data_IF_269900519855
#
_entry.id   IF_269900519855
#
_cell.length_a   1.000
_cell.length_b   1.000
_cell.length_c   1.000
_cell.angle_alpha   90.00
_cell.angle_beta   90.00
_cell.angle_gamma   90.00
#
_symmetry.space_group_name_H-M   'P 1'
#
loop_
_entity.id
_entity.type
_entity.pdbx_description
1 polymer ?
#
# COMPACT_ATOMS: atom_id res chain seq x y z
N UNK A 1 6.39 -28.00 -13.95
CA UNK A 1 6.45 -27.61 -12.53
C UNK A 1 4.81 -27.56 -12.19
N UNK A 2 4.17 -27.37 -10.79
CA UNK A 2 2.98 -26.94 -10.31
C UNK A 2 3.72 -25.77 -10.06
N UNK A 3 2.67 -24.50 -10.89
CA UNK A 3 2.41 -23.21 -10.26
C UNK A 3 2.61 -23.30 -8.49
N UNK A 4 3.91 -22.77 -7.91
CA UNK A 4 3.98 -22.18 -6.41
C UNK A 4 2.57 -21.97 -5.80
N UNK A 5 2.06 -21.86 -4.13
CA UNK A 5 1.03 -21.51 -3.65
C UNK A 5 1.27 -20.39 -3.28
N UNK A 6 0.39 -19.36 -3.34
CA UNK A 6 0.33 -18.18 -3.23
C UNK A 6 -0.86 -17.71 -1.66
N UNK A 7 -0.34 -17.51 -0.94
CA UNK A 7 -1.22 -17.19 0.21
C UNK A 7 -1.89 -15.64 0.41
N UNK A 8 -2.56 -15.40 -0.55
CA UNK A 8 -3.91 -13.93 -0.26
C UNK A 8 -4.66 -13.81 1.22
N UNK A 9 -3.71 -13.05 1.86
CA UNK A 9 -4.16 -12.61 3.41
C UNK A 9 -4.93 -11.21 3.32
N UNK A 10 -6.34 -11.27 4.13
CA UNK A 10 -7.67 -10.16 3.94
C UNK A 10 -7.30 -9.98 5.08
N UNK A 11 -7.28 -8.90 6.14
CA UNK A 11 -7.39 -8.16 7.44
C UNK A 11 -8.85 -7.67 7.34
N UNK A 12 -9.62 -8.03 8.01
CA UNK A 12 -10.89 -7.47 8.24
C UNK A 12 -11.39 -6.61 9.64
N UNK A 13 -11.75 -5.33 9.76
CA UNK A 13 -12.04 -5.03 10.94
C UNK A 13 -13.58 -3.78 10.26
N UNK A 14 -14.70 -4.37 10.45
CA UNK A 14 -15.97 -3.01 10.13
C UNK A 14 -15.93 -2.80 8.66
N UNK A 15 -15.39 -3.67 7.63
CA UNK A 15 -15.42 -3.35 6.65
C UNK A 15 -16.33 -4.02 5.46
N UNK A 16 -17.57 -4.39 5.76
CA UNK A 16 -18.06 -4.87 5.23
C UNK A 16 -18.84 -4.56 4.10
N UNK A 17 -18.96 -3.38 3.68
CA UNK A 17 -19.22 -2.49 2.72
C UNK A 17 -18.08 -2.83 1.22
N UNK A 18 -17.07 -3.04 1.82
CA UNK A 18 -15.95 -3.79 0.54
C UNK A 18 -15.25 -4.57 0.46
N UNK A 19 -15.23 -5.54 1.31
CA UNK A 19 -14.90 -6.86 2.00
C UNK A 19 -15.31 -8.09 0.83
N UNK A 20 -16.46 -7.54 0.25
CA UNK A 20 -17.15 -8.78 -0.70
C UNK A 20 -16.08 -8.58 -2.17
N UNK A 21 -16.34 -7.11 -2.64
CA UNK A 21 -15.14 -7.30 -3.72
C UNK A 21 -13.86 -7.29 -3.86
N UNK A 22 -12.73 -6.80 -2.53
CA UNK A 22 -11.98 -7.25 -2.18
C UNK A 22 -11.73 -9.14 -2.15
N UNK A 23 -12.70 -9.61 -1.63
CA UNK A 23 -12.55 -11.25 -1.78
C UNK A 23 -12.82 -11.43 -3.48
N UNK A 24 -13.84 -11.15 -4.40
CA UNK A 24 -13.98 -11.38 -5.45
C UNK A 24 -12.50 -10.80 -6.51
N UNK A 25 -12.11 -9.96 -6.09
CA UNK A 25 -10.69 -9.12 -7.01
C UNK A 25 -9.86 -10.41 -6.78
N UNK A 26 -9.85 -11.11 -5.56
CA UNK A 26 -8.84 -12.18 -5.22
C UNK A 26 -8.90 -13.53 -5.96
N UNK A 27 -10.67 -13.80 -5.52
CA UNK A 27 -11.03 -15.28 -6.02
C UNK A 27 -10.93 -14.90 -8.00
N UNK A 28 -10.85 -14.11 -8.92
CA UNK A 28 -10.98 -13.87 -10.16
C UNK A 28 -9.32 -13.31 -10.50
N UNK A 29 -7.92 -13.90 -9.47
CA UNK A 29 -7.04 -13.64 -10.48
C UNK A 29 -7.02 -14.94 -11.39
N UNK A 30 -5.75 -14.28 -12.57
CA UNK A 30 -5.94 -15.48 -13.59
C UNK A 30 -4.63 -16.66 -12.98
N UNK A 31 -4.11 -16.30 -11.66
CA UNK A 31 -2.44 -17.28 -11.21
C UNK A 31 -4.05 -17.76 -10.45
N UNK A 32 -3.47 -19.48 -10.82
CA UNK A 32 -4.70 -19.97 -10.44
C UNK A 32 -4.60 -20.82 -8.81
N UNK A 33 -3.08 -21.22 -8.42
CA UNK A 33 -2.53 -21.99 -7.20
C UNK A 33 -3.00 -20.78 -6.02
N UNK A 34 -4.00 -20.64 -5.55
CA UNK A 34 -4.46 -19.43 -4.43
C UNK A 34 -5.02 -20.23 -3.54
N UNK A 35 -4.68 -19.87 -2.13
CA UNK A 35 -5.17 -19.74 -1.21
C UNK A 35 -5.95 -18.28 -0.46
N UNK A 36 -7.06 -18.10 -0.23
CA UNK A 36 -7.46 -16.75 0.53
C UNK A 36 -7.70 -16.78 1.85
N UNK A 37 -7.08 -16.16 2.63
CA UNK A 37 -7.40 -16.14 4.14
C UNK A 37 -8.02 -14.92 4.91
N UNK A 38 -9.36 -15.45 5.17
CA UNK A 38 -9.59 -13.97 5.89
C UNK A 38 -9.74 -13.86 7.27
N UNK A 39 -8.82 -12.40 7.48
CA UNK A 39 -9.07 -12.67 9.46
C UNK A 39 -10.13 -11.81 10.01
N UNK A 40 -11.06 -12.18 10.24
CA UNK A 40 -12.08 -10.94 11.08
C UNK A 40 -11.51 -10.82 12.71
N UNK A 41 -10.57 -9.56 12.27
CA UNK A 41 -10.54 -8.60 13.62
C UNK A 41 -11.51 -8.49 14.80
N UNK A 42 -12.23 -9.19 14.41
CA UNK A 42 -13.66 -8.64 15.92
C UNK A 42 -14.26 -7.59 15.66
N UNK A 43 -14.91 -7.59 13.70
CA UNK A 43 -16.14 -7.01 13.37
C UNK A 43 -17.19 -7.17 14.37
N UNK A 44 -17.58 -5.80 14.25
CA UNK A 44 -19.56 -5.81 14.98
C UNK A 44 -20.22 -5.35 13.81
N UNK A 45 -19.78 -5.82 12.38
CA UNK A 45 -20.82 -5.17 11.81
C UNK A 45 -20.71 -6.53 10.91
N UNK A 46 -21.52 -6.71 9.50
CA UNK A 46 -21.98 -8.25 8.88
C UNK A 46 -20.48 -8.50 8.09
N UNK A 47 -19.26 -8.15 8.73
CA UNK A 47 -17.92 -8.71 8.00
C UNK A 47 -17.78 -9.94 7.99
N UNK A 48 -17.86 -10.48 8.93
CA UNK A 48 -17.72 -12.11 9.25
C UNK A 48 -19.21 -12.70 8.97
N UNK A 49 -20.19 -12.00 8.40
CA UNK A 49 -21.15 -12.79 7.79
C UNK A 49 -20.45 -13.05 6.43
N UNK A 50 -20.21 -11.94 5.37
CA UNK A 50 -19.59 -11.71 4.38
C UNK A 50 -18.51 -12.18 4.03
N UNK A 51 -17.79 -12.35 4.91
CA UNK A 51 -16.61 -13.60 4.94
C UNK A 51 -17.30 -15.25 4.40
N UNK A 52 -18.07 -15.32 5.26
CA UNK A 52 -18.36 -16.97 5.67
C UNK A 52 -19.17 -17.06 3.86
N UNK A 53 -19.67 -15.86 3.37
CA UNK A 53 -20.84 -16.50 2.77
C UNK A 53 -20.43 -16.98 1.48
N UNK A 54 -18.98 -16.22 1.18
CA UNK A 54 -18.07 -16.30 -0.11
C UNK A 54 -17.00 -17.59 0.34
N UNK A 55 -16.23 -17.94 1.69
CA UNK A 55 -16.15 -19.63 2.17
C UNK A 55 -16.97 -20.59 2.06
N UNK A 56 -18.29 -20.29 1.95
CA UNK A 56 -19.03 -21.61 1.69
C UNK A 56 -18.91 -21.83 -0.16
N UNK A 57 -18.80 -21.01 -0.83
CA UNK A 57 -18.85 -20.87 -2.60
C UNK A 57 -17.31 -21.20 -2.61
N UNK A 58 -16.40 -21.05 -1.82
CA UNK A 58 -14.91 -21.11 -2.79
C UNK A 58 -14.23 -21.81 -1.48
N UNK A 59 -13.79 -23.51 -2.18
CA UNK A 59 -12.92 -23.81 -0.72
C UNK A 59 -11.72 -23.66 -0.73
N UNK A 60 -11.41 -22.35 -1.36
CA UNK A 60 -9.50 -21.65 -1.34
C UNK A 60 -9.89 -21.15 -0.07
N UNK A 61 -11.15 -20.10 0.09
CA UNK A 61 -11.38 -19.33 1.00
C UNK A 61 -11.24 -19.81 2.35
N UNK A 62 -10.38 -19.37 3.42
CA UNK A 62 -10.84 -19.60 4.66
C UNK A 62 -10.64 -18.42 5.38
N UNK A 63 -11.68 -18.57 6.61
CA UNK A 63 -12.58 -17.33 8.00
C UNK A 63 -11.55 -17.84 8.88
N UNK A 64 -10.97 -16.89 9.48
CA UNK A 64 -10.56 -16.80 11.33
C UNK A 64 -10.83 -15.94 11.96
N UNK A 65 -11.53 -15.88 12.70
CA UNK A 65 -11.69 -14.79 13.62
C UNK A 65 -10.90 -14.63 15.09
N UNK A 66 -10.81 -13.48 15.11
CA UNK A 66 -9.93 -13.47 16.47
C UNK A 66 -10.57 -11.85 17.41
N UNK A 67 -10.17 -11.49 18.50
CA UNK A 67 -10.23 -10.69 19.01
C UNK A 67 -9.47 -9.40 18.86
N UNK A 68 -10.09 -8.32 18.75
CA UNK A 68 -9.73 -7.41 17.85
C UNK A 68 -8.02 -6.93 18.89
N UNK A 69 -7.22 -6.85 17.65
CA UNK A 69 -6.27 -6.31 17.66
C UNK A 69 -4.98 -5.69 16.81
N UNK A 70 -5.73 -5.07 15.67
CA UNK A 70 -5.28 -3.85 15.25
C UNK A 70 -4.56 -4.94 13.67
N UNK A 71 -4.95 -4.30 12.68
CA UNK A 71 -4.27 -4.32 11.45
C UNK A 71 -2.76 -5.73 11.01
N UNK A 72 -1.92 -4.80 12.13
CA UNK A 72 -0.65 -5.62 12.24
C UNK A 72 -1.15 -7.11 12.56
N UNK A 73 -1.80 -7.08 13.35
CA UNK A 73 -1.99 -8.78 14.36
C UNK A 73 -2.47 -9.70 13.64
N UNK A 74 -3.49 -8.44 12.87
CA UNK A 74 -4.49 -9.46 11.86
C UNK A 74 -4.35 -9.86 10.76
N UNK A 75 -2.92 -9.01 10.19
CA UNK A 75 -1.90 -9.81 8.68
C UNK A 75 -1.16 -11.11 9.45
N UNK A 76 -0.59 -11.00 10.77
CA UNK A 76 0.62 -11.82 11.24
C UNK A 76 0.16 -12.97 11.45
N UNK A 77 -1.64 -13.21 12.13
CA UNK A 77 -2.34 -14.10 12.27
C UNK A 77 -2.85 -15.09 11.21
N UNK A 78 -3.24 -14.38 9.82
CA UNK A 78 -2.95 -14.55 8.28
C UNK A 78 -1.64 -15.29 8.00
N UNK A 79 -0.70 -14.83 8.27
CA UNK A 79 0.90 -15.29 7.83
C UNK A 79 1.29 -16.35 8.72
N UNK A 80 1.23 -16.63 9.67
CA UNK A 80 1.18 -17.90 10.39
C UNK A 80 0.22 -19.81 9.96
N UNK A 81 -1.01 -18.69 9.69
CA UNK A 81 -2.29 -19.45 9.40
C UNK A 81 -2.00 -20.06 7.46
N UNK A 82 -0.58 -18.88 6.50
CA UNK A 82 -0.55 -19.49 4.99
C UNK A 82 0.28 -21.12 5.22
N UNK A 83 -0.27 -21.57 4.27
CA UNK A 83 0.39 -22.82 4.00
C UNK A 83 1.35 -22.10 2.54
N UNK A 84 1.16 -21.41 1.71
CA UNK A 84 2.02 -21.05 0.60
C UNK A 84 3.23 -20.51 0.82
N UNK A 85 4.30 -20.51 0.37
CA UNK A 85 5.50 -19.99 0.10
C UNK A 85 5.65 -18.52 -0.24
N UNK A 86 4.64 -17.79 -0.52
CA UNK A 86 4.16 -16.21 -0.95
C UNK A 86 3.05 -16.09 -0.34
N UNK A 87 3.49 -14.31 0.32
CA UNK A 87 2.30 -13.94 0.89
C UNK A 87 1.61 -12.82 -0.07
N UNK A 88 0.72 -12.54 -0.12
CA UNK A 88 -0.08 -10.99 -1.06
C UNK A 88 -1.03 -10.84 -0.33
N UNK A 89 -0.60 -9.58 0.75
CA UNK A 89 -1.82 -8.93 1.28
C UNK A 89 -2.47 -8.38 0.38
N UNK A 90 -3.77 -8.03 1.01
CA UNK A 90 -5.39 -7.24 0.19
C UNK A 90 -5.53 -6.60 1.22
N UNK A 91 -6.00 -5.41 1.34
CA UNK A 91 -7.02 -4.62 2.30
C UNK A 91 -8.26 -5.02 2.42
N UNK A 92 -9.16 -4.92 3.14
CA UNK A 92 -10.88 -5.30 2.77
C UNK A 92 -11.17 -4.06 2.00
N UNK A 93 -10.42 -3.48 1.68
CA UNK A 93 -11.09 -2.16 1.04
C UNK A 93 -10.70 -1.74 -0.30
N UNK A 94 -9.77 -2.77 -0.80
CA UNK A 94 -8.69 -2.12 -2.17
C UNK A 94 -9.42 -3.27 -2.57
N UNK A 95 -9.27 -3.41 -4.10
CA UNK A 95 -9.10 -4.36 -5.53
C UNK A 95 -8.07 -4.57 -6.54
N UNK A 96 -7.68 -5.88 -6.40
CA UNK A 96 -6.75 -6.41 -7.51
C UNK A 96 -6.94 -6.62 -8.88
N UNK A 97 -6.39 -5.73 -9.98
CA UNK A 97 -6.69 -6.64 -11.21
C UNK A 97 -6.50 -7.63 -11.62
N UNK A 98 -6.94 -8.63 -12.66
CA UNK A 98 -7.26 -9.95 -12.98
C UNK A 98 -5.57 -10.44 -12.73
N UNK A 99 -4.47 -9.55 -13.24
CA UNK A 99 -2.86 -10.30 -13.58
C UNK A 99 -2.50 -10.10 -12.47
N UNK A 100 -2.40 -9.60 -11.78
CA UNK A 100 -1.72 -9.14 -10.66
C UNK A 100 -0.57 -10.25 -10.08
N UNK A 101 -1.23 -10.71 -9.85
CA UNK A 101 -0.44 -12.16 -8.93
C UNK A 101 0.61 -12.63 -10.02
N UNK A 102 0.08 -12.95 -11.39
CA UNK A 102 0.39 -13.66 -12.05
C UNK A 102 1.69 -12.84 -12.19
N UNK A 103 1.84 -11.87 -13.01
CA UNK A 103 2.81 -10.95 -13.32
C UNK A 103 4.02 -10.69 -12.34
N UNK A 104 3.29 -10.89 -11.11
CA UNK A 104 4.15 -10.77 -9.61
C UNK A 104 5.21 -11.26 -9.35
N UNK A 105 4.24 -13.04 -9.96
CA UNK A 105 4.86 -14.08 -9.52
C UNK A 105 6.27 -14.31 -10.63
N UNK A 106 5.89 -13.81 -12.13
CA UNK A 106 6.78 -14.04 -13.01
C UNK A 106 7.99 -13.17 -12.80
N UNK A 107 7.52 -11.73 -12.43
CA UNK A 107 8.62 -10.92 -11.69
C UNK A 107 9.48 -11.37 -10.62
N UNK A 108 9.19 -12.29 -9.62
CA UNK A 108 9.65 -12.61 -8.86
C UNK A 108 10.40 -13.74 -9.03
N UNK A 109 9.90 -14.79 -10.19
CA UNK A 109 11.14 -15.71 -10.79
C UNK A 109 11.89 -15.72 -11.66
N UNK A 110 11.56 -14.43 -12.33
CA UNK A 110 13.08 -13.37 -13.05
C UNK A 110 14.28 -13.14 -12.32
N UNK A 111 13.42 -12.51 -11.02
CA UNK A 111 14.62 -11.97 -10.00
C UNK A 111 15.58 -12.69 -9.52
N UNK A 112 15.48 -13.85 -9.06
CA UNK A 112 15.93 -14.58 -8.46
C UNK A 112 15.55 -14.88 -7.02
N UNK A 113 16.36 -15.89 -6.28
CA UNK A 113 15.68 -15.99 -4.76
C UNK A 113 16.44 -14.91 -3.70
N UNK A 114 17.10 -14.10 -3.96
CA UNK A 114 17.53 -12.99 -3.11
C UNK A 114 16.06 -12.07 -3.58
N UNK A 115 15.09 -12.13 -4.29
CA UNK A 115 14.18 -11.14 -4.16
C UNK A 115 13.13 -11.29 -2.87
N UNK A 116 12.63 -10.19 -1.68
CA UNK A 116 12.44 -10.56 -0.97
C UNK A 116 10.56 -10.36 -1.44
N UNK A 117 10.61 -8.91 -2.03
CA UNK A 117 9.42 -8.82 -2.62
C UNK A 117 9.48 -8.03 -4.15
N UNK A 118 7.90 -8.19 -4.75
CA UNK A 118 8.00 -7.19 -6.16
C UNK A 118 6.13 -6.62 -5.21
N UNK A 119 6.37 -5.31 -6.39
CA UNK A 119 5.62 -4.36 -5.93
C UNK A 119 5.36 -3.82 -7.59
N UNK A 120 3.93 -3.48 -7.44
CA UNK A 120 3.19 -2.64 -8.90
C UNK A 120 2.95 -1.64 -9.07
N UNK A 121 2.60 -0.43 -10.06
CA UNK A 121 1.90 0.11 -9.94
C UNK A 121 0.18 0.57 -9.52
N UNK A 122 -0.64 1.40 -8.93
CA UNK A 122 -1.58 1.26 -8.32
C UNK A 122 -2.33 2.85 -8.61
N UNK A 123 -3.67 2.86 -8.64
CA UNK A 123 -4.20 3.66 -9.31
C UNK A 123 -5.43 4.05 -8.25
N UNK A 124 -5.29 5.21 -8.17
CA UNK A 124 -6.36 5.58 -6.97
C UNK A 124 -7.52 5.41 -6.99
N UNK A 125 -8.68 5.27 -6.46
CA UNK A 125 -10.19 4.74 -6.70
C UNK A 125 -10.75 5.34 -5.48
N UNK A 126 -12.27 6.00 -5.92
CA UNK A 126 -13.18 6.58 -4.67
C UNK A 126 -13.99 5.32 -4.46
N UNK A 127 -14.78 5.74 -3.54
CA UNK A 127 -15.69 4.85 -2.77
C UNK A 127 -16.46 3.77 -3.83
N UNK A 128 -16.75 4.55 -5.00
CA UNK A 128 -17.81 3.80 -6.33
C UNK A 128 -16.29 2.77 -7.03
N UNK A 129 -15.18 2.78 -6.93
CA UNK A 129 -14.25 2.45 -7.43
C UNK A 129 -14.08 3.08 -9.06
N UNK A 130 -14.33 4.54 -8.96
CA UNK A 130 -13.83 5.22 -9.98
C UNK A 130 -12.11 5.17 -9.91
N UNK A 131 -11.60 5.59 -10.93
CA UNK A 131 -10.44 5.74 -10.93
C UNK A 131 -10.27 7.24 -10.73
N UNK A 132 -9.40 7.69 -9.79
CA UNK A 132 -9.20 9.64 -9.64
C UNK A 132 -8.64 10.12 -9.86
N UNK A 133 -7.15 9.02 -9.75
CA UNK A 133 -5.57 9.23 -9.78
C UNK A 133 -5.03 8.05 -9.99
N UNK A 134 -3.38 8.28 -9.86
CA UNK A 134 -2.44 6.80 -10.26
C UNK A 134 -1.31 7.02 -9.24
N UNK A 135 -0.75 5.93 -9.12
CA UNK A 135 0.73 6.10 -8.61
C UNK A 135 1.85 7.11 -9.41
N UNK A 136 2.70 7.14 -8.77
CA UNK A 136 3.88 7.68 -9.98
C UNK A 136 4.62 6.83 -10.70
N UNK A 137 5.05 6.51 -11.55
CA UNK A 137 5.76 5.21 -12.37
C UNK A 137 7.17 4.98 -11.95
N UNK A 138 7.13 4.57 -10.68
CA UNK A 138 8.72 4.20 -10.42
C UNK A 138 9.30 2.59 -10.51
N UNK A 139 10.08 2.88 -11.07
CA UNK A 139 10.68 1.37 -11.57
C UNK A 139 11.95 0.85 -11.04
N UNK A 140 11.88 1.51 -9.36
CA UNK A 140 12.83 0.95 -8.58
C UNK A 140 13.18 -0.52 -8.53
N UNK A 141 14.09 -0.99 -8.80
CA UNK A 141 14.39 -2.44 -8.40
C UNK A 141 15.99 -2.98 -8.10
N UNK A 142 16.13 -3.89 -7.19
CA UNK A 142 17.06 -4.71 -6.11
C UNK A 142 17.71 -3.98 -5.04
N UNK A 143 18.58 -3.55 -4.95
CA UNK A 143 18.90 -3.36 -3.34
C UNK A 143 18.96 -2.00 -3.20
N UNK A 144 17.47 -1.63 -2.81
CA UNK A 144 17.15 -0.03 -2.62
C UNK A 144 16.45 0.47 -1.13
N UNK A 145 17.06 -0.11 -0.10
CA UNK A 145 16.74 0.45 0.97
C UNK A 145 16.57 1.99 1.34
N UNK A 146 17.73 2.45 0.92
CA UNK A 146 18.01 3.99 1.24
C UNK A 146 16.88 4.92 0.36
N UNK A 147 16.60 4.21 -1.19
CA UNK A 147 15.79 4.85 -1.76
C UNK A 147 14.07 4.70 -0.97
N UNK A 148 13.64 3.49 -0.90
CA UNK A 148 12.63 3.27 0.33
C UNK A 148 12.45 4.03 1.23
N UNK A 149 13.31 4.24 2.57
CA UNK A 149 13.64 5.35 3.05
C UNK A 149 12.75 6.57 3.11
N UNK A 150 13.85 6.76 1.98
CA UNK A 150 13.58 8.11 1.69
C UNK A 150 12.14 8.48 0.55
N UNK A 151 11.63 7.74 0.00
CA UNK A 151 10.34 7.71 -0.96
C UNK A 151 9.47 5.89 -0.49
N UNK A 152 8.55 6.31 -0.20
CA UNK A 152 7.62 4.85 -0.01
C UNK A 152 6.96 4.78 -1.34
N UNK A 153 7.35 4.14 -2.28
CA UNK A 153 7.28 3.66 -4.08
C UNK A 153 6.71 2.56 -3.67
N UNK A 154 6.34 1.90 -2.37
CA UNK A 154 5.68 0.81 -2.50
C UNK A 154 4.08 0.86 -2.49
N UNK A 155 3.83 2.18 -1.86
CA UNK A 155 2.27 2.50 -1.98
C UNK A 155 1.95 1.95 -0.11
N UNK A 156 0.83 1.28 -0.20
CA UNK A 156 0.06 0.72 0.74
C UNK A 156 0.50 -1.19 0.85
N UNK A 157 0.02 -1.71 1.68
CA UNK A 157 -0.14 -2.94 2.20
C UNK A 157 -0.19 -3.92 0.90
N UNK A 158 -1.54 -3.53 0.21
CA UNK A 158 -2.16 -4.47 -1.06
C UNK A 158 -1.60 -4.57 -2.19
N UNK A 159 -0.30 -3.85 -2.12
CA UNK A 159 0.46 -4.16 -3.70
C UNK A 159 1.29 -4.99 -3.47
N UNK A 160 2.55 -5.18 -2.46
CA UNK A 160 4.04 -6.06 -2.41
C UNK A 160 3.14 -7.50 -2.44
N UNK A 161 4.04 -8.18 -3.45
CA UNK A 161 3.75 -9.45 -3.09
C UNK A 161 4.79 -10.26 -2.35
N UNK A 162 5.31 -10.62 -1.37
CA UNK A 162 6.76 -11.40 -0.51
C UNK A 162 6.57 -13.00 -0.63
N UNK A 163 8.34 -13.03 -0.74
CA UNK A 163 8.44 -14.69 -0.17
C UNK A 163 8.12 -14.76 1.68
N UNK A 164 7.44 -15.74 1.43
CA UNK A 164 6.88 -15.96 3.06
C UNK A 164 8.51 -15.49 3.98
N UNK A 165 9.30 -16.76 3.57
CA UNK A 165 10.10 -16.78 4.54
C UNK A 165 10.98 -15.56 4.81
N UNK A 166 11.22 -14.32 3.84
CA UNK A 166 11.73 -13.25 4.22
C UNK A 166 11.18 -12.40 4.90
N UNK A 167 9.55 -12.49 4.53
CA UNK A 167 8.48 -11.28 5.69
C UNK A 167 8.66 -11.89 6.88
N UNK A 168 8.61 -13.36 7.17
CA UNK A 168 8.87 -14.37 8.68
C UNK A 168 10.33 -14.13 8.84
N UNK A 169 11.64 -13.84 8.66
CA UNK A 169 12.49 -13.68 8.68
C UNK A 169 12.97 -11.82 8.85
N UNK A 170 12.23 -11.43 8.56
CA UNK A 170 12.17 -9.63 9.04
C UNK A 170 11.01 -9.78 10.38
N UNK A 171 10.07 -10.67 10.69
CA UNK A 171 9.23 -10.34 12.30
C UNK A 171 8.52 -10.05 11.81
N UNK A 172 7.68 -10.13 10.61
CA UNK A 172 6.43 -9.72 9.87
C UNK A 172 6.10 -8.92 10.42
N UNK A 173 4.46 -8.06 10.18
CA UNK A 173 4.25 -6.82 10.63
C UNK A 173 4.32 -6.35 12.90
N UNK A 174 4.58 -5.30 12.63
CA UNK A 174 4.57 -5.48 13.60
C UNK A 174 3.64 -4.44 14.79
N UNK A 175 3.21 -4.88 15.44
CA UNK A 175 1.44 -4.94 16.04
C UNK A 175 1.95 -3.72 17.49
N UNK A 176 3.29 -3.60 17.89
CA UNK A 176 3.22 -2.54 18.93
C UNK A 176 2.92 -0.99 17.88
N UNK A 177 2.85 -0.88 16.70
CA UNK A 177 2.44 0.29 16.42
C UNK A 177 0.70 0.97 16.98
N UNK A 178 0.03 -0.36 16.82
CA UNK A 178 -1.29 -0.43 16.94
C UNK A 178 -1.34 0.29 18.41
N UNK A 179 -0.62 -0.31 19.07
CA UNK A 179 -1.00 -0.50 20.90
C UNK A 179 -0.69 0.67 21.12
N UNK A 180 0.12 1.85 20.52
CA UNK A 180 0.52 3.01 20.80
C UNK A 180 -0.12 4.02 19.97
N UNK A 181 -1.11 3.50 19.50
CA UNK A 181 -2.14 4.37 18.76
C UNK A 181 -1.68 5.20 17.66
N UNK A 182 -0.57 4.46 17.03
CA UNK A 182 0.28 5.18 15.81
C UNK A 182 0.11 3.98 14.72
N UNK A 183 -0.87 3.31 14.21
CA UNK A 183 -0.97 2.97 13.23
C UNK A 183 -1.37 3.54 11.75
N UNK A 184 -0.97 3.02 11.05
CA UNK A 184 -0.84 3.83 9.37
C UNK A 184 0.50 3.78 8.63
N UNK A 185 1.66 2.99 9.35
CA UNK A 185 2.88 3.09 8.74
C UNK A 185 3.43 1.34 8.95
N UNK A 186 2.66 0.79 9.47
CA UNK A 186 3.04 -0.98 9.69
C UNK A 186 3.89 -1.59 8.40
N UNK A 187 2.62 -1.11 7.15
CA UNK A 187 2.94 -1.44 5.83
C UNK A 187 4.24 -1.10 5.22
N UNK A 188 5.03 0.11 5.63
CA UNK A 188 5.85 0.45 5.15
C UNK A 188 7.16 0.47 6.13
N UNK A 189 6.96 0.72 7.19
CA UNK A 189 7.93 -0.48 8.20
C UNK A 189 8.23 -1.93 7.52
N UNK A 190 7.45 -2.99 7.81
CA UNK A 190 7.58 -4.27 6.97
C UNK A 190 8.52 -4.07 6.24
N UNK A 191 8.37 -3.81 4.63
CA UNK A 191 8.78 -3.56 3.57
C UNK A 191 10.27 -3.16 4.12
N UNK A 192 9.88 -2.15 4.66
CA UNK A 192 11.75 -1.83 5.01
C UNK A 192 12.60 -2.67 5.66
N UNK A 193 11.96 -3.31 6.30
CA UNK A 193 12.66 -4.06 6.90
C UNK A 193 12.99 -5.46 6.38
N UNK A 194 12.39 -6.08 4.82
CA UNK A 194 12.45 -7.50 4.14
C UNK A 194 13.62 -6.31 3.13
N UNK A 195 13.14 -5.01 2.61
CA UNK A 195 14.22 -4.22 1.70
C UNK A 195 16.41 -4.33 1.99
N UNK A 196 15.78 -4.35 3.71
CA UNK A 196 17.30 -4.09 4.31
C UNK A 196 18.39 -5.39 3.92
N UNK A 197 17.43 -6.10 3.99
CA UNK A 197 18.16 -7.54 3.76
C UNK A 197 18.28 -8.27 2.04
N UNK A 198 17.44 -7.80 1.40
CA UNK A 198 16.48 -8.66 0.32
C UNK A 198 16.45 -7.87 -1.18
N UNK A 199 16.43 -8.19 -2.09
CA UNK A 199 15.94 -7.01 -3.40
C UNK A 199 14.91 -6.77 -3.40
N UNK A 200 14.69 -6.38 -4.53
CA UNK A 200 12.91 -5.51 -4.76
C UNK A 200 13.24 -5.78 -6.31
N UNK A 201 11.77 -6.57 -6.90
CA UNK A 201 11.31 -6.51 -7.92
C UNK A 201 10.50 -5.42 -8.36
N UNK A 202 9.77 -5.18 -9.29
CA UNK A 202 9.10 -4.04 -9.65
C UNK A 202 8.15 -4.49 -10.80
N UNK A 203 6.67 -4.94 -10.97
CA UNK A 203 5.60 -5.05 -12.25
C UNK A 203 5.67 -3.74 -12.79
N UNK A 204 5.96 -2.79 -13.49
CA UNK A 204 5.44 -1.49 -13.92
C UNK A 204 4.42 -1.17 -14.77
N UNK A 205 3.34 -1.67 -14.25
CA UNK A 205 1.76 -1.95 -14.56
C UNK A 205 0.87 -1.47 -13.47
N UNK A 206 -0.40 -0.82 -13.72
CA UNK A 206 -1.40 -0.86 -12.97
C UNK A 206 -2.31 -1.68 -12.85
N UNK A 207 -1.58 -2.38 -11.88
CA UNK A 207 -2.34 -3.64 -11.22
C UNK A 207 -3.51 -3.64 -9.88
N UNK A 208 -3.42 -2.71 -9.53
CA UNK A 208 -4.08 -2.42 -8.11
C UNK A 208 -4.99 -1.04 -8.17
N UNK A 209 -5.85 -1.42 -7.50
CA UNK A 209 -6.94 -0.12 -7.43
C UNK A 209 -6.86 0.57 -5.79
N UNK A 210 -6.26 1.52 -4.89
CA UNK A 210 -6.12 1.82 -3.86
C UNK A 210 -7.03 2.62 -3.49
N UNK A 211 -8.40 2.27 -2.51
CA UNK A 211 -9.31 2.88 -2.20
C UNK A 211 -9.34 4.06 -1.44
N UNK A 212 -9.84 5.43 -1.18
CA UNK A 212 -9.49 6.63 -0.09
C UNK A 212 -11.04 6.24 -0.17
N UNK A 213 -11.80 6.13 0.75
CA UNK A 213 -13.02 6.65 1.32
C UNK A 213 -12.47 7.87 2.97
N UNK A 214 -13.66 8.33 3.24
CA UNK A 214 -13.92 9.13 4.03
C UNK A 214 -13.81 8.54 5.69
N UNK A 215 -12.46 8.76 6.50
CA UNK A 215 -12.80 7.91 7.78
C UNK A 215 -11.37 7.15 7.50
N UNK A 216 -10.49 6.98 6.04
CA UNK A 216 -9.36 6.11 6.07
C UNK A 216 -8.31 6.81 6.86
N UNK A 217 -7.66 5.31 7.47
CA UNK A 217 -6.59 5.52 8.33
C UNK A 217 -6.00 6.97 7.65
N UNK A 218 -5.17 6.84 6.56
CA UNK A 218 -4.36 7.58 5.53
C UNK A 218 -4.96 9.22 6.17
N UNK A 219 -5.97 9.87 6.03
CA UNK A 219 -6.21 10.87 6.42
C UNK A 219 -6.13 11.54 7.75
N UNK A 220 -5.59 10.72 9.17
CA UNK A 220 -4.86 11.50 10.12
C UNK A 220 -3.61 11.55 10.12
N UNK A 221 -3.05 12.76 9.19
CA UNK A 221 -1.65 13.27 9.38
C UNK A 221 -0.87 12.98 10.51
N UNK A 222 -1.72 13.12 11.93
CA UNK A 222 -0.71 13.79 12.62
C UNK A 222 -0.03 11.98 13.64
N UNK A 223 -1.77 11.35 13.20
CA UNK A 223 -0.99 9.42 13.45
C UNK A 223 -0.23 9.20 12.69
N UNK A 224 -0.23 9.26 11.39
CA UNK A 224 0.83 9.10 10.48
C UNK A 224 2.26 9.66 10.80
N UNK A 225 2.39 11.04 11.31
CA UNK A 225 3.53 11.79 11.81
C UNK A 225 4.36 10.26 13.06
N UNK A 226 3.41 10.33 13.61
CA UNK A 226 3.33 9.71 15.13
C UNK A 226 4.16 8.33 14.44
N UNK A 227 3.13 8.11 14.03
CA UNK A 227 3.92 6.25 13.29
C UNK A 227 4.87 6.22 12.61
N UNK A 228 5.24 7.34 11.51
CA UNK A 228 6.71 7.53 10.34
C UNK A 228 7.62 7.89 11.71
N UNK A 229 7.88 8.33 12.82
CA UNK A 229 8.77 9.24 13.90
C UNK A 229 9.19 7.45 14.45
N UNK A 230 7.99 6.58 15.27
CA UNK A 230 8.53 5.17 15.48
C UNK A 230 9.10 4.31 14.27
N UNK A 231 8.69 4.21 13.50
CA UNK A 231 9.29 3.44 12.32
C UNK A 231 10.72 4.06 12.20
N UNK A 232 11.02 5.40 12.33
CA UNK A 232 12.44 5.76 11.65
C UNK A 232 13.54 5.66 13.09
N UNK A 233 12.54 5.88 14.38
CA UNK A 233 13.83 5.58 15.25
C UNK A 233 13.62 4.18 15.88
N UNK A 234 12.99 3.13 15.16
CA UNK A 234 13.38 1.80 15.79
C UNK A 234 14.41 1.12 14.17
N UNK A 235 14.25 1.87 12.47
CA UNK A 235 15.18 1.74 12.00
C UNK A 235 17.03 2.32 12.51
N UNK A 236 17.07 3.30 13.00
CA UNK A 236 18.21 4.21 13.80
C UNK A 236 18.81 3.10 14.81
N UNK A 237 17.94 2.48 15.21
CA UNK A 237 18.10 1.26 16.71
C UNK A 237 18.70 -0.15 16.05
N UNK A 238 18.24 -0.30 14.73
CA UNK A 238 18.66 -1.60 14.28
C UNK A 238 19.35 -1.46 12.80
N UNK A 239 19.75 -0.32 12.22
CA UNK A 239 20.29 -0.14 11.40
C UNK A 239 21.44 1.25 11.55
N UNK A 240 22.18 0.97 12.45
CA UNK A 240 22.71 2.24 13.11
C UNK A 240 23.76 2.89 11.78
N UNK A 241 24.35 2.31 10.92
CA UNK A 241 25.50 2.89 9.68
C UNK A 241 24.27 3.40 8.44
N UNK A 242 23.01 3.79 8.82
CA UNK A 242 22.16 4.51 7.81
C UNK A 242 22.65 5.96 8.00
N UNK A 243 22.80 7.24 6.96
CA UNK A 243 23.48 8.05 6.78
C UNK A 243 22.10 9.27 7.50
N UNK A 244 22.49 9.55 8.69
CA UNK A 244 21.70 10.84 9.58
C UNK A 244 21.30 11.79 8.12
N UNK A 245 21.54 12.22 7.30
CA UNK A 245 21.37 12.90 6.10
C UNK A 245 20.29 12.38 5.45
N UNK A 246 20.56 10.79 5.37
CA UNK A 246 18.69 10.29 4.75
C UNK A 246 17.81 9.98 5.36
N UNK A 247 17.68 10.40 6.33
CA UNK A 247 16.62 10.25 7.63
C UNK A 247 16.13 11.62 7.97
N UNK A 248 16.99 12.58 7.29
CA UNK A 248 16.20 14.02 7.40
C UNK A 248 15.80 14.41 6.10
N UNK A 249 16.47 13.41 4.96
CA UNK A 249 15.57 13.88 3.80
C UNK A 249 14.19 13.17 4.08
N UNK A 250 14.41 11.89 4.18
CA UNK A 250 13.22 11.24 4.65
C UNK A 250 12.18 11.87 5.41
N UNK A 251 12.31 12.44 6.46
CA UNK A 251 11.35 13.04 7.54
C UNK A 251 10.93 14.69 6.48
N UNK A 252 11.68 15.10 6.08
CA UNK A 252 11.39 16.05 5.17
C UNK A 252 10.25 15.79 3.71
N UNK A 253 10.68 14.63 2.86
CA UNK A 253 9.43 14.09 2.41
C UNK A 253 8.93 13.65 2.67
N UNK A 254 8.02 13.39 3.73
CA UNK A 254 6.86 12.75 4.81
C UNK A 254 6.26 13.75 4.79
N UNK A 255 7.02 14.62 5.55
CA UNK A 255 6.24 16.25 5.68
C UNK A 255 5.89 16.67 4.55
N UNK A 256 6.44 16.66 3.57
CA UNK A 256 5.69 17.71 2.19
C UNK A 256 4.62 16.21 1.37
N UNK A 257 4.92 15.14 1.84
CA UNK A 257 3.74 14.51 1.79
C UNK A 257 2.31 14.87 2.21
N UNK A 258 2.90 14.68 3.81
CA UNK A 258 1.60 14.83 4.48
C UNK A 258 0.84 16.46 4.37
N UNK A 259 1.74 17.44 3.88
CA UNK A 259 1.33 18.72 3.56
C UNK A 259 0.36 19.15 1.82
N UNK A 260 1.08 18.08 1.16
CA UNK A 260 -0.18 17.84 -0.03
C UNK A 260 -1.37 17.21 0.35
N UNK A 261 -1.38 16.10 0.81
CA UNK A 261 -2.72 15.54 1.51
C UNK A 261 -3.25 16.15 2.59
N UNK A 262 -2.78 17.15 3.39
CA UNK A 262 -3.62 18.20 4.21
C UNK A 262 -4.23 19.09 3.28
N UNK A 263 -3.82 19.23 2.01
CA UNK A 263 -4.48 20.35 1.39
C UNK A 263 -4.97 20.02 -0.07
N UNK A 264 -5.13 18.35 -0.52
CA UNK A 264 -6.32 18.23 -1.21
C UNK A 264 -7.61 17.51 -0.24
N UNK A 265 -7.39 17.40 0.95
CA UNK A 265 -8.67 17.37 2.12
C UNK A 265 -8.94 18.58 2.43
N UNK A 266 -8.56 19.81 1.77
CA UNK A 266 -9.11 20.80 2.38
C UNK A 266 -8.56 21.79 3.53
N UNK A 267 -7.61 20.84 4.06
CA UNK A 267 -7.14 21.20 5.45
C UNK A 267 -6.23 22.24 5.18
N UNK A 268 -6.25 23.34 4.47
CA UNK A 268 -5.48 24.48 4.54
C UNK A 268 -4.57 25.03 5.69
N UNK A 269 -5.03 24.89 7.04
CA UNK A 269 -4.20 25.14 8.20
C UNK A 269 -3.06 23.66 8.79
N UNK A 270 -3.44 22.83 8.30
CA UNK A 270 -2.86 21.37 8.79
C UNK A 270 -1.37 21.16 7.43
N UNK A 271 -2.03 21.72 6.19
CA UNK A 271 -1.32 21.86 5.42
C UNK A 271 -0.37 23.10 5.18
N UNK A 272 -0.48 24.23 5.54
CA UNK A 272 0.45 24.72 6.10
C UNK A 272 1.61 24.54 7.38
N UNK A 273 1.17 24.02 8.36
CA UNK A 273 1.67 23.70 9.79
C UNK A 273 2.67 22.16 8.65
N UNK A 274 2.30 21.25 8.23
CA UNK A 274 2.86 20.36 7.85
C UNK A 274 4.78 21.01 6.77
N UNK A 275 4.11 22.29 6.13
CA UNK A 275 5.10 22.80 5.20
C UNK A 275 6.32 23.41 5.74
N UNK A 276 5.76 23.90 6.88
CA UNK A 276 6.58 24.74 7.84
C UNK A 276 7.66 23.73 8.23
N UNK A 277 7.49 22.34 8.71
CA UNK A 277 7.75 21.42 9.54
C UNK A 277 9.02 21.07 8.44
N UNK A 278 8.89 20.98 7.20
CA UNK A 278 9.61 20.69 6.43
C UNK A 278 10.93 21.76 6.02
N UNK A 279 10.79 22.82 6.48
CA UNK A 279 11.72 23.81 6.10
C UNK A 279 11.41 24.47 4.57
N UNK A 280 10.30 24.37 3.97
CA UNK A 280 10.18 24.68 3.05
C UNK A 280 9.60 26.16 2.75
N UNK A 281 10.25 27.54 2.08
CA UNK A 281 9.68 28.33 2.10
C UNK A 281 8.06 28.42 1.24
N UNK A 282 6.85 28.75 2.15
CA UNK A 282 5.68 28.39 1.60
C UNK A 282 5.30 28.91 0.16
N UNK A 283 5.98 29.53 -0.36
CA UNK A 283 5.54 30.18 -1.61
C UNK A 283 6.24 29.36 -2.92
N UNK A 284 7.32 28.69 -2.58
CA UNK A 284 7.95 27.81 -3.59
C UNK A 284 7.39 26.77 -3.54
N UNK A 285 6.67 26.04 -2.79
CA UNK A 285 5.67 24.34 -2.87
C UNK A 285 4.28 24.90 -3.61
N UNK A 286 3.66 26.07 -3.34
CA UNK A 286 2.42 26.26 -3.81
C UNK A 286 2.36 26.71 -4.97
N UNK A 287 3.18 27.41 -5.33
CA UNK A 287 3.23 28.39 -6.52
C UNK A 287 3.15 27.16 -8.00
N UNK A 288 3.82 26.29 -8.15
CA UNK A 288 4.01 25.69 -9.30
C UNK A 288 2.66 24.63 -9.15
N UNK A 289 2.32 24.44 -8.18
CA UNK A 289 0.64 23.91 -7.99
C UNK A 289 -0.51 24.80 -8.54
N UNK A 290 -0.64 25.80 -7.80
CA UNK A 290 -1.61 26.30 -8.02
C UNK A 290 -1.16 27.15 -9.23
N UNK A 291 -0.84 27.52 -10.66
CA UNK A 291 0.00 27.57 -11.57
C UNK A 291 -0.58 26.59 -12.13
N UNK A 292 -0.07 25.18 -11.95
CA UNK A 292 -1.07 23.89 -12.52
C UNK A 292 -2.40 23.78 -12.29
N UNK A 293 -2.58 23.68 -11.40
CA UNK A 293 -4.55 24.15 -11.28
C UNK A 293 -5.27 25.59 -11.94
N UNK A 294 -4.79 26.28 -11.78
CA UNK A 294 -4.95 27.86 -13.16
C UNK A 294 -4.53 27.11 -14.46
N UNK A 295 -4.09 26.87 -14.65
CA UNK A 295 -3.23 26.12 -16.35
C UNK A 295 -3.74 24.97 -16.50
N UNK A 296 -4.76 24.26 -15.60
CA UNK A 296 -5.58 22.95 -16.49
C UNK A 296 -6.51 23.33 -17.17
N UNK A 297 -6.45 22.97 -18.50
CA UNK A 297 -7.73 22.87 -19.06
C UNK A 297 -9.08 22.20 -18.37
N UNK A 298 -10.20 22.67 -18.54
CA UNK A 298 -10.91 21.66 -18.01
C UNK A 298 -10.88 20.26 -18.15
N UNK A 299 -10.86 19.30 -17.71
CA UNK A 299 -10.51 17.66 -18.18
C UNK A 299 -11.59 17.60 -18.89
N UNK A 300 -11.59 17.42 -20.32
CA UNK A 300 -12.23 16.49 -21.16
C UNK A 300 -12.93 15.99 -20.55
N UNK A 301 -14.16 15.44 -20.20
CA UNK A 301 -15.05 14.92 -20.20
C UNK A 301 -15.15 13.49 -20.63
N UNK A 302 -13.97 12.65 -20.31
CA UNK A 302 -13.54 11.17 -20.60
C UNK A 302 -14.71 10.42 -19.47
N UNK A 303 -15.37 9.70 -19.47
CA UNK A 303 -15.99 8.83 -18.14
C UNK A 303 -15.48 8.58 -17.98
N UNK A 304 -15.08 8.19 -16.40
CA UNK A 304 -14.39 7.51 -15.43
C UNK A 304 -14.06 6.49 -15.69
N UNK A 305 -13.10 5.88 -15.71
CA UNK A 305 -13.16 4.45 -15.61
C UNK A 305 -13.12 3.85 -13.86
N UNK A 306 -14.16 2.84 -14.54
CA UNK A 306 -14.85 2.41 -12.90
C UNK A 306 -13.58 0.56 -12.61
N UNK A 307 -13.14 0.51 -11.37
CA UNK A 307 -12.42 -0.48 -11.56
C UNK A 307 -13.29 -1.55 -10.95
N UNK A 308 -13.60 -3.09 -11.90
CA UNK A 308 -14.49 -3.96 -10.87
C UNK A 308 -13.54 -5.27 -10.63
N UNK A 309 -14.09 -6.31 -10.01
CA UNK A 309 -12.94 -7.35 -9.64
C UNK A 309 -13.50 -8.42 -10.92
N UNK A 310 -12.24 -8.96 -11.22
CA UNK A 310 -12.04 -9.71 -12.79
C UNK A 310 -12.39 -8.64 -13.67
N UNK A 311 -12.22 -7.58 -13.64
CA UNK A 311 -12.33 -6.91 -14.97
C UNK A 311 -11.10 -5.86 -15.28
N UNK A 312 -10.31 -6.07 -16.23
CA UNK A 312 -9.02 -5.19 -16.93
C UNK A 312 -9.28 -3.61 -17.23
N UNK A 313 -8.68 -3.20 -17.23
CA UNK A 313 -9.01 -1.75 -17.31
C UNK A 313 -7.83 -1.18 -18.18
N UNK A 314 -7.99 0.07 -19.25
CA UNK A 314 -7.26 0.29 -20.05
C UNK A 314 -6.10 1.71 -18.88
N UNK A 315 -5.08 0.86 -18.62
CA UNK A 315 -4.27 1.77 -17.80
C UNK A 315 -3.73 2.79 -18.43
N UNK A 316 -3.45 2.86 -19.83
CA UNK A 316 -3.11 4.18 -20.57
C UNK A 316 -3.97 5.23 -20.90
N UNK A 317 -5.31 5.01 -20.29
CA UNK A 317 -6.10 5.87 -20.08
C UNK A 317 -6.15 6.69 -19.16
N UNK A 318 -5.35 6.34 -17.55
CA UNK A 318 -5.65 7.35 -16.80
C UNK A 318 -4.27 8.02 -16.55
N UNK A 319 -5.05 9.03 -16.42
CA UNK A 319 -3.95 10.42 -16.78
C UNK A 319 -2.63 10.89 -15.69
N UNK A 320 -1.56 11.44 -15.98
CA UNK A 320 -0.78 11.25 -14.81
C UNK A 320 -0.36 11.52 -13.55
N UNK A 321 0.05 11.06 -12.46
CA UNK A 321 -0.51 11.68 -11.18
C UNK A 321 -0.31 12.89 -11.28
N UNK A 322 -1.21 13.61 -10.11
CA UNK A 322 -1.30 15.00 -9.88
C UNK A 322 0.01 15.72 -9.41
N UNK A 323 0.73 14.60 -8.32
CA UNK A 323 2.48 15.34 -7.99
C UNK A 323 3.58 14.52 -8.58
N UNK A 324 4.18 15.84 -9.17
CA UNK A 324 5.61 15.04 -9.92
C UNK A 324 6.15 15.25 -8.86
N UNK A 325 6.62 14.01 -7.94
CA UNK A 325 7.37 13.48 -7.56
C UNK A 325 8.80 13.75 -8.44
N UNK A 326 8.47 13.06 -9.52
CA UNK A 326 10.19 13.29 -10.35
C UNK A 326 10.71 14.29 -10.44
N UNK A 327 10.00 15.45 -10.28
CA UNK A 327 10.79 16.61 -10.16
C UNK A 327 10.95 17.26 -8.51
N UNK A 328 10.86 16.21 -7.83
CA UNK A 328 11.77 16.73 -6.23
C UNK A 328 12.70 16.23 -6.05
N UNK A 329 12.85 15.43 -7.12
CA UNK A 329 14.63 14.31 -6.56
C UNK A 329 15.34 15.64 -7.38
N UNK A 330 15.09 15.99 -8.25
CA UNK A 330 15.86 16.53 -9.41
C UNK A 330 16.31 18.36 -8.56
N UNK A 331 15.68 18.50 -7.39
CA UNK A 331 15.93 19.72 -6.71
C UNK A 331 16.63 19.70 -5.29
N UNK A 332 17.48 18.71 -5.91
CA UNK A 332 18.52 18.61 -4.71
C UNK A 332 19.89 18.68 -5.11
#
# INVERSE_FOLDING_TARGET
>A
MTEPLVSVIIPVYNGAEYLGAAIESAQTQTYSNLEIIVVDDGSTDDSFQVANHYAAQDSRIRVIPQPNGGVAKARNTAIAAANGDFIAPLDADDLWLPDKIAQQMACMSATGDDCGFVYCWWALIDPAGNVVDRSPRWTVAGHRFETLLLINFTGNASIPLFRKHCLVEAGGYNSELAAAKSGGCEDLEVVLRVAARYSIGVVPEILMGYRRSPGSMSTDCNRMWRSRQMVLARIGEVWPNVDPAVLRASDRQFCMYLAALSYWSGKLREAIHWGVRCGIRLPLIFAPYLLKLSLSPSREHQSPQVMRPGEAIDTSLIPDPLLPFDRILSLQ
#
